data_IF_019203877942
#
_entry.id   IF_019203877942
#
_cell.length_a   1.000
_cell.length_b   1.000
_cell.length_c   1.000
_cell.angle_alpha   90.00
_cell.angle_beta   90.00
_cell.angle_gamma   90.00
#
_symmetry.space_group_name_H-M   'P 1'
#
loop_
_entity.id
_entity.type
_entity.pdbx_description
1 polymer ?
#
# COMPACT_ATOMS: atom_id res chain seq x y z
N UNK A 1 -16.56 -9.04 -17.03
CA UNK A 1 -16.68 -10.24 -16.35
C UNK A 1 -17.49 -9.90 -14.87
N UNK A 2 -18.14 -10.14 -14.47
CA UNK A 2 -18.67 -10.52 -12.98
C UNK A 2 -18.14 -11.72 -12.68
N UNK A 3 -17.26 -11.17 -11.58
CA UNK A 3 -16.58 -12.55 -10.84
C UNK A 3 -17.61 -12.65 -9.78
N UNK A 4 -18.41 -13.97 -9.45
CA UNK A 4 -19.54 -14.68 -9.02
C UNK A 4 -18.35 -14.38 -7.40
N UNK A 5 -19.54 -13.52 -6.34
CA UNK A 5 -18.96 -13.20 -5.00
C UNK A 5 -18.23 -14.10 -4.19
N UNK A 6 -16.44 -14.11 -4.27
CA UNK A 6 -15.75 -15.34 -3.81
C UNK A 6 -15.89 -15.07 -2.04
N UNK A 7 -16.63 -14.51 -1.53
CA UNK A 7 -16.44 -13.63 0.00
C UNK A 7 -17.50 -13.40 0.49
N UNK A 8 -17.86 -13.88 1.85
CA UNK A 8 -19.15 -13.75 2.28
C UNK A 8 -19.70 -12.38 2.67
N UNK A 9 -18.37 -11.52 2.69
CA UNK A 9 -18.55 -10.11 3.13
C UNK A 9 -17.27 -9.69 2.19
N UNK A 10 -17.64 -7.65 2.66
CA UNK A 10 -16.56 -7.12 2.15
C UNK A 10 -15.35 -7.27 1.99
N UNK A 11 -15.11 -6.78 0.45
CA UNK A 11 -13.41 -7.17 0.08
C UNK A 11 -12.96 -5.87 0.54
N UNK A 12 -11.98 -5.74 1.49
CA UNK A 12 -11.00 -4.95 2.00
C UNK A 12 -9.72 -3.99 1.23
N UNK A 13 -8.89 -5.47 0.73
CA UNK A 13 -8.34 -5.12 -0.17
C UNK A 13 -7.43 -6.48 -1.35
N UNK A 14 -7.11 -6.24 -2.36
CA UNK A 14 -6.64 -6.82 -3.34
C UNK A 14 -5.40 -6.67 -3.73
N UNK A 15 -4.34 -7.91 -3.78
CA UNK A 15 -2.67 -7.51 -4.11
C UNK A 15 -2.59 -8.75 -5.39
N UNK A 16 -1.91 -7.96 -6.11
CA UNK A 16 -1.18 -8.93 -7.55
C UNK A 16 -0.07 -9.72 -6.39
N UNK A 17 0.68 -10.66 -7.13
CA UNK A 17 2.22 -10.73 -7.14
C UNK A 17 2.49 -9.95 -8.05
N UNK A 18 3.77 -10.13 -8.07
CA UNK A 18 4.88 -8.95 -8.87
C UNK A 18 5.06 -9.03 -10.60
N UNK A 19 4.89 -10.50 -10.75
CA UNK A 19 4.57 -11.17 -12.21
C UNK A 19 2.78 -10.98 -12.30
N UNK A 20 1.92 -10.76 -11.57
CA UNK A 20 0.60 -11.11 -11.91
C UNK A 20 -0.04 -12.19 -12.67
N UNK A 21 0.80 -12.99 -12.37
CA UNK A 21 0.02 -14.47 -12.29
C UNK A 21 -0.80 -15.22 -11.23
N UNK A 22 -0.96 -14.06 -9.97
CA UNK A 22 -1.82 -14.79 -8.70
C UNK A 22 -2.27 -12.93 -8.39
N UNK A 23 -3.16 -13.53 -7.11
CA UNK A 23 -3.93 -12.11 -6.32
C UNK A 23 -3.98 -12.82 -5.21
N UNK A 24 -4.03 -12.33 -4.35
CA UNK A 24 -4.56 -12.35 -3.11
C UNK A 24 -5.80 -11.37 -2.80
N UNK A 25 -7.16 -11.92 -2.21
CA UNK A 25 -8.00 -11.00 -1.54
C UNK A 25 -8.26 -11.33 -0.27
N UNK A 26 -8.25 -10.33 0.66
CA UNK A 26 -8.75 -10.04 2.02
C UNK A 26 -9.89 -9.67 1.80
N UNK A 27 -10.94 -10.06 2.86
CA UNK A 27 -11.90 -9.64 3.12
C UNK A 27 -12.63 -9.32 5.11
N UNK A 28 -13.35 -8.90 5.26
CA UNK A 28 -13.98 -8.88 6.37
C UNK A 28 -14.26 -10.34 7.25
N UNK A 29 -14.91 -11.66 6.03
CA UNK A 29 -14.85 -12.65 6.52
C UNK A 29 -13.65 -13.39 7.40
N UNK A 30 -12.43 -12.89 7.44
CA UNK A 30 -11.61 -13.28 8.19
C UNK A 30 -10.99 -14.10 7.15
N UNK A 31 -11.25 -13.94 5.84
CA UNK A 31 -10.60 -15.37 5.12
C UNK A 31 -9.24 -14.41 3.83
N UNK A 32 -8.73 -15.23 3.72
CA UNK A 32 -7.10 -14.94 2.73
C UNK A 32 -7.35 -15.96 1.77
N UNK A 33 -8.06 -15.46 0.38
CA UNK A 33 -8.24 -16.39 -0.76
C UNK A 33 -6.99 -15.78 -1.80
N UNK A 34 -6.80 -17.14 -2.67
CA UNK A 34 -5.33 -16.93 -3.53
C UNK A 34 -5.67 -17.32 -4.85
N UNK A 35 -5.69 -16.40 -5.92
CA UNK A 35 -6.12 -17.07 -7.53
C UNK A 35 -5.20 -16.97 -8.09
N UNK A 36 -4.90 -18.12 -8.78
CA UNK A 36 -4.27 -18.50 -10.13
C UNK A 36 -4.56 -18.38 -11.26
N UNK A 37 -3.65 -17.75 -12.29
CA UNK A 37 -3.99 -17.72 -13.79
C UNK A 37 -3.81 -19.11 -14.22
N UNK A 38 -4.79 -19.54 -14.58
CA UNK A 38 -4.26 -20.81 -15.71
C UNK A 38 -5.44 -20.83 -16.85
N UNK A 39 -4.54 -20.77 -17.93
CA UNK A 39 -5.70 -21.01 -19.71
C UNK A 39 -6.00 -19.85 -19.53
N UNK A 40 -6.06 -18.61 -19.29
CA UNK A 40 -6.68 -17.03 -19.28
C UNK A 40 -7.05 -17.11 -18.23
N UNK A 41 -7.99 -18.12 -17.77
CA UNK A 41 -9.28 -18.31 -16.48
C UNK A 41 -8.47 -18.19 -15.26
N UNK A 42 -9.01 -17.24 -13.93
CA UNK A 42 -8.65 -16.97 -12.69
C UNK A 42 -9.52 -18.58 -11.84
N UNK A 43 -8.63 -19.02 -10.78
CA UNK A 43 -8.87 -20.02 -10.44
C UNK A 43 -8.73 -19.98 -8.92
N UNK A 44 -9.56 -20.44 -8.11
CA UNK A 44 -9.11 -20.14 -6.70
C UNK A 44 -8.10 -21.79 -6.53
N UNK A 45 -7.07 -21.09 -5.85
CA UNK A 45 -5.66 -21.65 -5.60
C UNK A 45 -5.59 -22.53 -4.39
N UNK A 46 -5.92 -21.24 -3.34
CA UNK A 46 -6.14 -21.60 -1.99
C UNK A 46 -7.08 -21.01 -0.95
N UNK A 47 -7.47 -21.51 -0.23
CA UNK A 47 -7.96 -20.70 1.04
C UNK A 47 -7.83 -21.10 2.37
N UNK A 48 -7.24 -19.56 3.12
CA UNK A 48 -7.13 -19.35 5.40
C UNK A 48 -7.33 -18.95 5.57
N UNK A 49 -7.64 -18.93 6.79
CA UNK A 49 -8.08 -18.08 8.03
C UNK A 49 -6.87 -17.37 8.80
N UNK A 50 -7.58 -15.87 8.46
CA UNK A 50 -6.64 -15.64 9.78
C UNK A 50 -7.36 -14.84 11.02
N UNK A 51 -6.43 -14.68 12.04
CA UNK A 51 -7.15 -14.52 13.20
C UNK A 51 -7.40 -12.95 13.51
N UNK A 52 -7.12 -12.25 12.62
CA UNK A 52 -7.48 -10.74 12.88
C UNK A 52 -9.05 -9.78 12.21
N UNK A 53 -9.29 -9.32 13.09
CA UNK A 53 -10.42 -8.88 13.03
C UNK A 53 -10.64 -7.70 12.24
N UNK A 54 -10.96 -7.29 11.11
CA UNK A 54 -11.22 -6.15 9.97
C UNK A 54 -9.45 -6.54 9.14
N UNK A 55 -9.02 -6.70 7.91
CA UNK A 55 -7.92 -6.86 7.04
C UNK A 55 -7.68 -5.79 6.54
N UNK A 56 -7.04 -4.96 6.54
CA UNK A 56 -6.27 -3.86 6.29
C UNK A 56 -5.78 -3.65 4.61
N UNK A 57 -4.34 -4.33 4.72
CA UNK A 57 -3.69 -4.36 3.60
C UNK A 57 -2.97 -5.98 3.34
N UNK A 58 -3.12 -5.89 2.15
CA UNK A 58 -2.32 -7.39 1.90
C UNK A 58 -1.09 -6.88 0.73
N UNK A 59 0.16 -7.40 0.91
CA UNK A 59 1.25 -7.31 0.25
C UNK A 59 1.90 -8.87 -0.02
N UNK A 60 2.02 -8.51 -1.23
CA UNK A 60 3.05 -9.65 -1.89
C UNK A 60 4.55 -9.52 -1.48
N UNK A 61 5.34 -10.28 -0.67
CA UNK A 61 7.30 -9.99 -1.03
C UNK A 61 7.62 -10.85 -1.92
N UNK A 62 8.74 -9.87 -2.38
CA UNK A 62 9.55 -10.48 -3.80
C UNK A 62 10.17 -11.99 -3.76
N UNK A 63 9.10 -12.77 -4.95
CA UNK A 63 9.65 -14.35 -5.25
C UNK A 63 11.09 -14.78 -4.78
N UNK A 64 12.06 -13.91 -4.90
CA UNK A 64 13.29 -14.20 -4.21
C UNK A 64 13.03 -14.82 -3.01
N UNK A 65 12.48 -14.27 -2.16
CA UNK A 65 12.33 -14.80 -0.75
C UNK A 65 11.09 -16.05 -0.98
N UNK A 66 10.58 -16.34 -1.64
CA UNK A 66 9.59 -17.56 -1.56
C UNK A 66 8.38 -16.73 -1.44
N UNK A 67 7.15 -17.14 -1.63
CA UNK A 67 6.03 -16.83 -1.99
C UNK A 67 5.30 -16.29 -1.04
N UNK A 68 5.55 -15.49 -0.44
CA UNK A 68 5.34 -14.59 1.23
C UNK A 68 3.87 -13.48 1.14
N UNK A 69 3.02 -14.06 1.67
CA UNK A 69 2.03 -12.66 2.33
C UNK A 69 2.03 -12.16 3.41
N UNK A 70 1.38 -10.93 3.46
CA UNK A 70 2.15 -10.60 4.52
C UNK A 70 0.29 -9.13 4.38
N UNK A 71 -0.91 -9.66 5.48
CA UNK A 71 -1.85 -9.09 6.18
C UNK A 71 -1.65 -8.18 7.31
N UNK A 72 -1.98 -7.00 7.19
CA UNK A 72 -2.24 -6.37 8.13
C UNK A 72 -3.68 -5.88 8.93
N UNK A 73 -4.37 -5.95 9.85
CA UNK A 73 -4.96 -5.82 10.32
C UNK A 73 -5.41 -4.29 11.22
N UNK A 74 -6.72 -3.89 11.09
CA UNK A 74 -6.70 -2.66 12.09
C UNK A 74 -6.61 -2.90 13.69
N UNK A 75 -6.66 -4.06 14.27
CA UNK A 75 -6.68 -4.28 15.44
C UNK A 75 -5.00 -5.31 15.86
N UNK A 76 -4.21 -4.57 15.69
CA UNK A 76 -2.57 -4.54 15.86
C UNK A 76 -2.08 -5.54 14.76
N UNK A 77 -2.75 -7.18 14.89
CA UNK A 77 -1.95 -7.74 14.25
C UNK A 77 -1.50 -7.70 13.03
N UNK A 78 -0.44 -8.10 12.30
CA UNK A 78 0.00 -8.43 11.19
C UNK A 78 0.46 -10.05 11.13
N UNK A 79 -0.50 -10.71 10.27
CA UNK A 79 0.48 -11.96 9.69
C UNK A 79 1.06 -11.94 8.31
N UNK A 80 1.70 -13.23 8.68
CA UNK A 80 2.52 -13.36 7.28
C UNK A 80 2.67 -14.84 7.29
N UNK A 81 1.90 -15.01 5.77
CA UNK A 81 2.04 -16.56 5.43
C UNK A 81 3.07 -17.16 4.04
N UNK A 82 3.42 -18.37 4.44
CA UNK A 82 4.12 -18.73 3.58
C UNK A 82 3.83 -19.92 2.63
N UNK A 83 3.71 -19.67 1.11
CA UNK A 83 3.51 -20.87 0.67
C UNK A 83 4.78 -22.16 0.53
N UNK A 84 4.53 -23.37 1.05
CA UNK A 84 5.39 -24.64 1.01
C UNK A 84 4.76 -25.86 -0.08
N UNK A 85 5.43 -26.24 -0.73
CA UNK A 85 5.43 -27.13 -1.10
C UNK A 85 5.79 -28.68 -0.59
N UNK A 86 5.04 -29.58 -0.07
CA UNK A 86 4.83 -30.23 0.62
C UNK A 86 4.81 -31.87 -0.24
N UNK A 87 6.33 -32.55 -0.65
CA UNK A 87 5.97 -33.94 -1.09
C UNK A 87 5.79 -34.65 -0.35
N UNK A 88 3.88 -35.46 -0.40
CA UNK A 88 3.71 -36.54 0.51
C UNK A 88 3.61 -38.03 -0.59
N UNK A 89 4.03 -38.98 -0.25
CA UNK A 89 4.07 -40.32 -0.41
C UNK A 89 2.73 -41.05 -0.20
N UNK A 90 2.35 -41.10 -0.60
CA UNK A 90 1.06 -42.45 -0.90
C UNK A 90 1.22 -44.10 -0.83
N UNK A 91 0.61 -44.64 -0.11
CA UNK A 91 1.02 -45.75 0.05
C UNK A 91 1.58 -47.11 -1.27
N UNK A 92 1.63 -46.45 -2.40
CA UNK A 92 1.63 -47.16 -3.30
C UNK A 92 3.24 -46.08 -4.00
N UNK A 93 3.72 -45.41 -3.33
CA UNK A 93 5.07 -44.86 -3.42
C UNK A 93 5.17 -43.90 -4.34
N UNK A 94 3.84 -43.30 -4.75
CA UNK A 94 3.75 -42.25 -5.78
C UNK A 94 3.73 -40.63 -4.58
N UNK A 95 4.78 -40.08 -5.31
CA UNK A 95 4.79 -38.90 -4.77
C UNK A 95 4.33 -37.57 -5.34
N UNK A 96 2.95 -36.94 -4.43
CA UNK A 96 2.30 -35.69 -4.95
C UNK A 96 2.88 -34.87 -4.26
N UNK A 97 2.46 -33.65 -4.83
CA UNK A 97 3.29 -32.22 -4.56
C UNK A 97 1.88 -31.96 -4.18
N UNK A 98 1.51 -31.00 -2.79
CA UNK A 98 0.73 -30.33 -2.24
C UNK A 98 0.67 -29.03 -2.37
N UNK A 99 0.53 -27.81 -2.07
CA UNK A 99 0.93 -26.85 -1.51
C UNK A 99 -0.11 -26.26 -0.39
N UNK A 100 0.63 -25.80 0.55
CA UNK A 100 0.72 -25.40 2.33
C UNK A 100 0.83 -24.42 2.67
N UNK A 101 -0.44 -23.37 3.04
CA UNK A 101 0.16 -21.77 3.37
C UNK A 101 0.31 -22.12 5.51
N UNK A 102 1.77 -22.00 5.40
CA UNK A 102 2.04 -22.06 6.46
C UNK A 102 1.84 -20.20 7.31
N UNK A 103 1.66 -20.12 8.48
CA UNK A 103 1.83 -18.68 8.91
C UNK A 103 3.38 -18.50 9.78
N UNK A 104 3.90 -17.75 9.33
CA UNK A 104 5.17 -16.87 10.15
C UNK A 104 4.52 -16.09 11.55
N UNK A 105 5.29 -16.36 12.18
CA UNK A 105 4.71 -15.48 13.62
C UNK A 105 5.33 -14.05 13.38
N UNK A 106 4.65 -12.99 13.47
CA UNK A 106 5.40 -11.34 13.74
C UNK A 106 4.62 -11.05 15.12
N UNK A 107 5.01 -10.59 16.04
CA UNK A 107 4.49 -10.29 17.29
C UNK A 107 5.22 -8.61 17.11
N UNK A 108 4.00 -7.79 17.32
CA UNK A 108 4.06 -6.13 17.57
C UNK A 108 3.69 -5.82 19.40
N UNK A 109 4.62 -5.23 19.92
CA UNK A 109 4.84 -4.39 21.12
C UNK A 109 3.54 -3.39 21.14
N UNK A 110 3.87 -2.88 19.91
CA UNK A 110 3.18 -1.19 20.13
C UNK A 110 1.88 -1.42 19.41
N UNK A 111 0.91 -0.62 20.33
CA UNK A 111 -0.73 -0.63 20.61
C UNK A 111 -1.42 0.35 19.52
N UNK A 112 -0.50 1.20 18.45
CA UNK A 112 -1.20 2.04 17.79
C UNK A 112 -1.28 1.56 16.27
N UNK A 113 -2.74 1.90 15.37
CA UNK A 113 -3.56 1.51 14.19
C UNK A 113 -2.45 1.79 13.08
N UNK A 114 -1.95 0.66 12.36
CA UNK A 114 -1.61 0.39 10.93
C UNK A 114 -2.06 1.04 10.06
N UNK A 115 -1.25 1.71 9.26
CA UNK A 115 -1.60 2.52 8.06
C UNK A 115 -1.38 1.79 6.73
N UNK A 116 -0.30 1.51 6.77
CA UNK A 116 0.27 0.62 5.73
C UNK A 116 1.47 -0.71 5.92
N UNK A 117 1.72 -1.54 5.08
CA UNK A 117 2.39 -2.11 5.22
C UNK A 117 3.68 -2.09 3.72
N UNK A 118 4.66 -2.78 3.65
CA UNK A 118 5.46 -3.43 2.48
C UNK A 118 6.57 -3.84 3.14
N UNK A 119 6.60 -5.12 1.88
CA UNK A 119 8.31 -5.58 2.11
C UNK A 119 9.27 -4.99 1.57
N UNK A 120 10.63 -4.71 1.93
CA UNK A 120 10.94 -3.77 1.93
C UNK A 120 12.56 -4.70 1.29
N UNK A 121 13.89 -3.91 0.96
CA UNK A 121 15.40 -4.11 0.98
C UNK A 121 15.40 -5.15 -0.37
N UNK A 122 15.87 -4.92 -1.59
CA UNK A 122 16.66 -5.83 -2.09
C UNK A 122 17.91 -6.37 -1.95
N UNK A 123 19.07 -5.55 -1.08
CA UNK A 123 20.21 -6.32 -0.48
C UNK A 123 20.00 -6.54 0.94
N UNK A 124 19.38 -6.22 1.57
CA UNK A 124 19.25 -6.24 3.08
C UNK A 124 18.34 -7.69 3.70
N UNK A 125 18.10 -8.67 2.78
CA UNK A 125 17.11 -9.76 3.11
C UNK A 125 15.73 -9.49 2.90
N UNK A 126 14.90 -10.18 3.66
CA UNK A 126 13.66 -10.16 3.90
C UNK A 126 13.02 -9.12 4.91
N UNK A 127 12.86 -7.95 4.07
CA UNK A 127 12.71 -6.31 5.38
C UNK A 127 10.57 -6.43 5.27
N UNK A 128 10.25 -5.90 6.33
CA UNK A 128 8.87 -5.97 6.13
C UNK A 128 8.63 -4.61 7.08
N UNK A 129 7.97 -3.41 6.50
CA UNK A 129 7.80 -2.04 7.05
C UNK A 129 6.58 -1.94 7.74
N UNK A 130 6.50 -1.56 8.58
CA UNK A 130 5.17 -0.84 9.31
C UNK A 130 5.16 0.43 9.33
N UNK A 131 4.19 1.07 8.92
CA UNK A 131 3.63 2.21 9.22
C UNK A 131 2.41 2.39 9.95
N UNK A 132 2.89 3.43 11.38
CA UNK A 132 1.31 3.45 12.17
C UNK A 132 1.36 4.98 11.93
N UNK A 133 0.27 5.06 12.08
CA UNK A 133 -0.79 5.86 12.16
C UNK A 133 -0.35 7.56 13.21
N UNK A 134 0.52 7.02 14.70
CA UNK A 134 1.39 8.37 14.77
C UNK A 134 2.42 8.68 14.18
N UNK A 135 2.82 8.31 12.92
CA UNK A 135 3.82 9.08 12.45
C UNK A 135 5.25 8.12 11.95
N UNK A 136 5.43 7.00 13.28
CA UNK A 136 6.47 6.18 13.48
C UNK A 136 6.42 5.15 12.28
N UNK A 137 7.40 4.70 12.08
CA UNK A 137 8.10 3.77 11.11
C UNK A 137 9.03 2.54 11.96
N UNK A 138 7.89 0.84 12.03
CA UNK A 138 9.18 0.11 12.57
C UNK A 138 9.40 -1.05 11.07
N UNK A 139 10.82 -0.92 11.10
CA UNK A 139 11.37 -2.12 10.26
C UNK A 139 11.72 -3.63 10.78
N UNK A 140 11.18 -4.37 10.33
CA UNK A 140 11.27 -6.06 11.12
C UNK A 140 11.77 -6.65 9.88
N UNK A 141 13.12 -7.58 9.88
CA UNK A 141 13.93 -8.49 9.75
C UNK A 141 13.36 -10.23 9.76
N UNK A 142 12.88 -10.77 8.70
CA UNK A 142 12.81 -12.47 8.76
C UNK A 142 14.39 -13.29 9.21
N UNK A 143 14.58 -13.77 10.56
CA UNK A 143 15.68 -14.43 10.53
C UNK A 143 15.31 -16.25 9.97
N UNK A 144 16.23 -17.20 10.36
CA UNK A 144 15.93 -18.22 9.56
C UNK A 144 15.17 -19.00 10.08
N UNK A 145 14.48 -18.63 11.51
CA UNK A 145 13.41 -19.21 12.21
C UNK A 145 12.54 -18.85 11.61
N UNK A 146 12.11 -18.11 10.66
CA UNK A 146 10.78 -17.72 10.04
C UNK A 146 9.85 -16.56 11.18
N UNK A 147 10.86 -15.88 11.98
CA UNK A 147 10.64 -15.17 12.92
C UNK A 147 10.78 -13.82 12.35
N UNK A 148 9.74 -12.90 12.14
CA UNK A 148 10.03 -11.43 12.09
C UNK A 148 10.78 -10.88 13.39
N UNK A 149 11.56 -10.30 13.30
CA UNK A 149 11.90 -9.47 14.29
C UNK A 149 12.44 -7.62 14.31
N UNK A 150 11.84 -6.93 15.18
CA UNK A 150 12.57 -5.38 14.68
C UNK A 150 13.93 -5.75 15.28
N UNK A 151 14.43 -5.18 13.46
CA UNK A 151 15.90 -4.84 13.65
C UNK A 151 16.64 -3.10 13.69
N UNK A 152 15.35 -2.42 13.51
CA UNK A 152 15.74 -1.00 13.37
C UNK A 152 14.91 -0.20 15.10
N UNK A 153 15.36 0.58 15.55
CA UNK A 153 15.24 1.84 16.43
C UNK A 153 13.75 2.13 15.92
N UNK A 154 12.36 2.44 16.14
CA UNK A 154 11.13 3.25 16.10
C UNK A 154 11.43 4.29 15.49
N UNK A 155 11.29 4.89 13.97
CA UNK A 155 11.91 5.68 13.29
C UNK A 155 10.55 6.98 13.24
N UNK A 156 10.93 7.94 13.87
CA UNK A 156 9.60 9.17 13.53
C UNK A 156 9.58 9.65 12.31
N UNK A 157 8.65 9.78 11.00
CA UNK A 157 9.03 10.09 9.90
C UNK A 157 7.82 11.63 9.52
N UNK A 158 7.06 10.88 10.56
CA UNK A 158 6.02 12.41 9.65
C UNK A 158 5.57 12.26 11.36
N UNK A 159 5.18 13.76 11.52
CA UNK A 159 5.17 14.30 12.94
C UNK A 159 3.42 14.53 13.14
N UNK A 160 2.72 14.20 11.96
CA UNK A 160 1.32 14.58 11.86
C UNK A 160 0.82 13.14 10.91
N UNK A 161 1.98 12.46 11.37
CA UNK A 161 1.25 10.78 11.22
C UNK A 161 1.13 10.30 9.89
N UNK A 162 1.44 9.10 9.21
CA UNK A 162 1.61 8.08 8.24
C UNK A 162 0.14 7.78 7.61
N UNK A 163 0.21 7.83 6.08
CA UNK A 163 -0.74 7.59 5.59
C UNK A 163 -0.38 6.51 4.52
N UNK A 164 0.56 6.60 3.70
CA UNK A 164 0.83 5.47 2.76
C UNK A 164 2.53 5.43 2.63
N UNK A 165 3.22 4.15 1.94
CA UNK A 165 3.96 3.93 2.01
C UNK A 165 4.81 3.00 0.42
N UNK A 166 5.84 3.52 -0.13
CA UNK A 166 5.84 3.20 -1.21
C UNK A 166 7.81 2.26 -1.09
N UNK A 167 8.19 1.47 -1.59
CA UNK A 167 9.27 1.46 -1.84
C UNK A 167 10.27 1.49 -3.22
N UNK A 168 11.33 2.02 -3.64
CA UNK A 168 11.66 2.12 -4.98
C UNK A 168 12.27 0.72 -5.33
N UNK A 169 11.67 0.29 -6.35
CA UNK A 169 11.54 -0.60 -6.93
C UNK A 169 13.02 -0.86 -8.20
N UNK A 170 13.76 0.12 -8.65
CA UNK A 170 14.69 0.20 -9.30
C UNK A 170 15.57 -0.90 -8.65
N UNK A 171 16.36 -2.20 -9.54
CA UNK A 171 17.22 -2.69 -9.13
C UNK A 171 18.43 -2.55 -8.79
N UNK A 172 19.24 -1.44 -9.54
CA UNK A 172 20.09 -0.41 -9.30
C UNK A 172 20.00 0.22 -8.25
N UNK A 173 19.68 0.90 -7.54
CA UNK A 173 19.48 1.96 -6.80
C UNK A 173 19.90 1.51 -5.31
N UNK A 174 20.09 2.27 -4.51
CA UNK A 174 19.67 2.72 -2.76
C UNK A 174 18.53 2.04 -2.59
N UNK A 175 18.60 0.83 -1.96
CA UNK A 175 17.17 1.08 -0.93
C UNK A 175 16.26 2.27 -0.50
N UNK A 176 15.35 2.99 -1.07
CA UNK A 176 14.71 4.24 -0.74
C UNK A 176 13.27 3.73 -0.86
N UNK A 177 12.17 4.61 0.24
CA UNK A 177 10.99 4.73 0.05
C UNK A 177 10.65 5.67 0.26
N UNK A 178 9.11 6.10 -0.14
CA UNK A 178 8.50 7.67 -0.16
C UNK A 178 7.93 7.14 0.97
N UNK A 179 7.19 7.91 1.92
CA UNK A 179 6.12 8.37 2.94
C UNK A 179 5.63 9.21 2.65
N UNK A 180 4.54 9.16 2.47
CA UNK A 180 3.05 10.26 2.47
C UNK A 180 2.39 10.38 3.88
N UNK A 181 2.10 11.44 4.43
CA UNK A 181 1.43 11.93 6.01
C UNK A 181 0.31 12.27 5.52
N UNK A 182 0.20 13.28 6.54
CA UNK A 182 -0.85 14.38 6.92
C UNK A 182 -0.59 15.61 6.83
N UNK A 183 -1.46 16.66 6.72
CA UNK A 183 -1.03 17.98 7.42
C UNK A 183 -1.90 18.15 8.30
N UNK A 184 -1.16 20.01 9.18
CA UNK A 184 -1.81 19.71 10.60
C UNK A 184 -2.82 19.92 10.65
N UNK A 185 -4.18 20.18 9.72
CA UNK A 185 -5.51 19.87 9.75
C UNK A 185 -5.72 18.48 10.29
N UNK A 186 -5.11 17.29 10.44
CA UNK A 186 -5.25 16.20 10.77
C UNK A 186 -6.52 15.79 12.15
N UNK A 187 -7.55 15.85 12.24
CA UNK A 187 -8.04 15.64 13.63
C UNK A 187 -7.78 14.57 14.39
N UNK A 188 -7.61 13.45 13.48
CA UNK A 188 -7.16 12.43 14.97
C UNK A 188 -5.57 12.92 15.50
N UNK A 189 -4.89 13.61 14.64
CA UNK A 189 -3.64 14.05 16.01
C UNK A 189 -3.88 15.52 16.35
N UNK A 190 -4.63 16.11 15.94
CA UNK A 190 -5.55 17.61 16.82
C UNK A 190 -5.93 16.98 18.27
N UNK A 191 -6.49 15.63 18.15
CA UNK A 191 -7.25 15.24 19.50
C UNK A 191 -5.79 14.57 19.98
N UNK A 192 -4.91 13.96 19.41
CA UNK A 192 -3.48 13.40 20.40
C UNK A 192 -2.73 14.96 20.88
N UNK A 193 -2.55 15.58 19.91
CA UNK A 193 -1.42 16.89 20.53
C UNK A 193 -2.58 18.09 21.29
N UNK A 194 -2.89 17.37 22.22
CA UNK A 194 -3.56 18.46 23.01
C UNK A 194 -2.82 20.12 23.10
N UNK A 195 -1.89 20.66 22.78
CA UNK A 195 -1.06 21.82 23.09
C UNK A 195 0.27 22.54 22.51
N UNK A 196 0.00 21.87 20.82
CA UNK A 196 1.24 22.12 20.18
C UNK A 196 0.24 23.33 19.02
N UNK A 197 0.99 24.66 19.15
CA UNK A 197 0.92 24.98 17.66
C UNK A 197 1.47 24.24 16.38
N UNK A 198 0.72 23.89 15.84
CA UNK A 198 0.78 22.90 14.59
C UNK A 198 1.55 23.60 13.48
N UNK A 199 2.41 23.81 13.36
CA UNK A 199 3.58 23.84 12.54
C UNK A 199 3.04 23.71 10.77
N UNK A 200 2.87 23.88 9.53
CA UNK A 200 3.07 23.61 8.47
C UNK A 200 3.88 22.80 8.20
N UNK A 201 4.17 21.45 7.98
CA UNK A 201 4.96 20.48 7.31
C UNK A 201 4.92 20.17 5.83
N UNK A 202 6.24 19.71 5.51
CA UNK A 202 6.37 18.54 4.01
C UNK A 202 5.54 17.02 4.40
N UNK A 203 4.28 17.00 3.78
CA UNK A 203 3.79 15.81 3.94
C UNK A 203 4.68 14.87 2.89
N UNK A 204 5.71 15.09 2.63
CA UNK A 204 6.09 13.73 1.17
C UNK A 204 7.82 13.78 1.71
N UNK A 205 8.00 12.41 1.91
CA UNK A 205 9.42 12.61 1.67
C UNK A 205 10.38 11.30 1.06
N UNK A 206 11.06 11.55 0.78
CA UNK A 206 12.23 10.07 0.36
C UNK A 206 13.26 10.02 1.55
N UNK A 207 12.83 8.63 2.15
CA UNK A 207 13.91 8.06 2.68
C UNK A 207 14.71 6.99 2.33
N UNK A 208 15.79 6.57 2.91
CA UNK A 208 17.62 5.84 2.57
C UNK A 208 17.47 5.02 3.51
N UNK A 209 17.31 3.52 3.33
CA UNK A 209 17.68 2.39 4.42
C UNK A 209 19.26 2.11 3.99
N UNK A 210 20.00 2.74 5.15
CA UNK A 210 21.79 2.53 5.11
C UNK A 210 22.11 0.80 6.01
N UNK A 211 22.91 0.65 5.57
CA UNK A 211 23.26 -0.49 6.55
C UNK A 211 24.84 -0.22 7.26
N UNK A 212 24.77 0.40 8.51
CA UNK A 212 26.32 0.63 9.14
C UNK A 212 26.65 -0.36 10.28
N UNK A 213 27.59 -1.38 9.38
CA UNK A 213 28.14 -2.53 10.30
C UNK A 213 27.64 -3.13 10.78
N UNK A 214 26.44 -2.97 11.80
CA UNK A 214 25.39 -4.12 12.75
C UNK A 214 23.91 -3.46 12.65
N UNK A 215 23.67 -2.49 12.54
CA UNK A 215 21.99 -1.94 12.67
C UNK A 215 22.21 -0.89 11.40
N UNK A 216 20.60 -1.54 10.85
CA UNK A 216 19.94 -0.84 10.32
C UNK A 216 19.26 0.75 10.64
N UNK A 217 19.83 1.81 9.88
CA UNK A 217 19.63 3.07 9.61
C UNK A 217 18.80 3.59 8.69
N UNK A 218 17.36 4.39 9.09
CA UNK A 218 16.60 4.98 8.09
C UNK A 218 16.98 6.50 8.09
N UNK A 219 17.73 6.82 7.22
CA UNK A 219 17.54 8.62 7.19
C UNK A 219 16.77 9.18 5.94
N UNK A 220 16.77 10.20 6.24
CA UNK A 220 15.63 11.32 5.43
C UNK A 220 16.52 11.99 3.98
N UNK A 221 16.26 11.53 3.19
CA UNK A 221 17.00 11.79 1.78
C UNK A 221 16.69 12.80 1.28
N UNK A 222 15.12 13.17 1.31
CA UNK A 222 14.71 14.65 0.25
C UNK A 222 13.31 14.64 0.65
N UNK A 223 12.67 16.04 0.93
CA UNK A 223 11.29 16.37 1.46
C UNK A 223 10.89 16.94 0.14
N UNK A 224 9.85 16.78 -0.09
CA UNK A 224 9.24 17.26 -1.12
C UNK A 224 8.44 18.49 -0.81
N UNK A 225 7.88 19.36 -1.41
CA UNK A 225 7.45 20.60 -1.02
C UNK A 225 6.45 20.35 -1.25
N UNK A 226 5.59 19.59 -0.84
CA UNK A 226 3.90 19.43 -0.63
C UNK A 226 3.37 19.35 0.69
N UNK A 227 2.60 20.68 1.17
CA UNK A 227 1.83 21.26 2.47
C UNK A 227 0.55 20.28 2.98
N UNK A 228 0.12 19.77 1.64
CA UNK A 228 -1.66 19.46 1.61
C UNK A 228 -1.36 17.38 2.09
N UNK A 229 -2.56 17.29 3.07
CA UNK A 229 -2.17 15.34 3.23
C UNK A 229 -2.35 14.61 1.64
N UNK A 230 -1.28 13.74 1.90
CA UNK A 230 -1.51 12.95 0.70
C UNK A 230 -1.95 11.67 1.29
N UNK A 231 -2.78 11.27 0.09
CA UNK A 231 -3.71 10.13 0.83
C UNK A 231 -3.17 9.00 0.37
N UNK A 232 -2.40 8.47 -0.79
CA UNK A 232 -1.96 7.82 -1.39
C UNK A 232 -0.61 7.54 -2.27
N UNK A 233 0.30 6.93 -2.08
CA UNK A 233 1.73 7.04 -2.53
C UNK A 233 2.47 5.87 -3.17
N UNK A 234 2.88 6.04 -4.27
CA UNK A 234 3.30 5.04 -5.17
C UNK A 234 4.27 5.18 -5.80
N UNK A 235 5.73 4.72 -5.49
CA UNK A 235 6.71 4.82 -6.45
C UNK A 235 6.70 3.93 -7.33
N UNK A 236 6.86 4.47 -8.82
CA UNK A 236 6.58 3.93 -10.16
C UNK A 236 7.97 2.87 -10.29
N UNK A 237 7.66 1.90 -11.36
CA UNK A 237 8.83 0.81 -11.42
C UNK A 237 9.52 1.72 -12.96
N UNK A 238 11.07 1.61 -12.46
CA UNK A 238 11.75 2.61 -13.43
C UNK A 238 12.21 2.15 -15.02
N UNK A 239 12.04 0.52 -15.47
CA UNK A 239 12.07 -0.19 -16.19
C UNK A 239 12.84 0.84 -17.68
N UNK A 240 14.20 0.77 -17.22
CA UNK A 240 15.22 1.48 -18.29
C UNK A 240 14.68 3.23 -18.56
N UNK A 241 14.00 4.12 -17.42
CA UNK A 241 13.72 5.52 -17.85
C UNK A 241 15.09 5.81 -16.86
N UNK A 242 16.06 6.57 -17.55
CA UNK A 242 16.56 7.87 -16.95
C UNK A 242 16.18 8.80 -15.99
N UNK A 243 14.80 8.67 -15.51
CA UNK A 243 14.26 9.24 -14.52
C UNK A 243 13.25 8.19 -13.58
N UNK A 244 12.82 8.60 -12.37
CA UNK A 244 11.80 7.97 -11.38
C UNK A 244 10.85 9.02 -11.40
N UNK A 245 9.54 8.45 -11.32
CA UNK A 245 8.56 8.68 -11.02
C UNK A 245 7.68 8.13 -9.67
N UNK A 246 7.19 9.23 -9.56
CA UNK A 246 6.11 8.99 -8.28
C UNK A 246 4.87 9.58 -8.36
N UNK A 247 3.70 8.73 -8.20
CA UNK A 247 1.85 9.30 -8.24
C UNK A 247 1.51 9.43 -6.99
N UNK A 248 0.94 10.46 -6.63
CA UNK A 248 0.60 10.53 -4.98
C UNK A 248 -0.56 11.21 -5.23
N UNK A 249 -1.85 10.71 -4.20
CA UNK A 249 -2.75 12.02 -4.69
C UNK A 249 -3.33 12.93 -3.46
N UNK A 250 -3.82 14.15 -3.60
CA UNK A 250 -3.90 14.55 -2.44
C UNK A 250 -5.20 15.15 -3.00
N UNK A 251 -5.88 16.22 -1.69
CA UNK A 251 -7.37 16.66 -1.64
C UNK A 251 -7.37 17.64 -3.23
N UNK A 252 -6.31 17.90 -3.83
CA UNK A 252 -6.46 18.89 -5.02
C UNK A 252 -6.27 17.71 -6.87
N UNK A 253 -6.53 16.67 -6.38
CA UNK A 253 -6.02 15.32 -7.44
C UNK A 253 -4.72 14.62 -7.05
N UNK A 254 -4.62 13.89 -8.47
CA UNK A 254 -3.16 13.25 -8.84
C UNK A 254 -2.00 13.80 -9.23
N UNK A 255 -0.87 13.97 -8.11
CA UNK A 255 0.12 14.25 -9.42
C UNK A 255 1.27 13.75 -9.40
N UNK A 256 1.89 13.47 -10.46
CA UNK A 256 2.98 12.42 -11.30
C UNK A 256 4.42 13.52 -11.35
N UNK A 257 5.71 12.98 -9.95
CA UNK A 257 6.45 13.78 -10.09
C UNK A 257 7.62 13.26 -10.44
N UNK A 258 8.20 13.56 -11.74
CA UNK A 258 9.33 12.88 -12.71
C UNK A 258 10.81 14.08 -11.99
N UNK A 259 11.46 12.93 -11.58
CA UNK A 259 12.97 13.49 -10.69
C UNK A 259 13.97 12.41 -10.93
N UNK A 260 15.63 13.09 -11.23
CA UNK A 260 16.35 11.92 -10.91
C UNK A 260 17.39 12.87 -9.85
N UNK A 261 18.06 11.73 -9.19
CA UNK A 261 19.14 11.73 -8.05
C UNK A 261 20.27 12.36 -8.79
N UNK A 262 20.74 13.45 -7.99
CA UNK A 262 21.92 14.10 -8.31
C UNK A 262 22.57 13.81 -6.86
N UNK A 263 23.81 13.27 -7.39
CA UNK A 263 24.65 13.26 -6.15
C UNK A 263 24.16 12.09 -4.92
N UNK A 264 24.36 12.42 -3.54
CA UNK A 264 24.37 11.55 -2.44
C UNK A 264 23.30 12.12 -1.74
N UNK A 265 22.42 13.33 -1.93
CA UNK A 265 21.17 13.74 -1.19
C UNK A 265 20.43 14.99 -2.04
N UNK A 266 21.17 15.18 -3.22
CA UNK A 266 19.86 15.63 -4.29
C UNK A 266 18.94 15.03 -5.10
N UNK A 267 18.37 15.63 -5.35
CA UNK A 267 17.21 15.60 -6.35
C UNK A 267 17.05 16.41 -7.88
N UNK A 268 17.35 16.31 -8.51
CA UNK A 268 16.67 16.74 -9.99
C UNK A 268 15.61 16.97 -10.21
N UNK A 269 14.40 18.04 -9.84
CA UNK A 269 12.99 18.14 -10.63
C UNK A 269 12.86 18.22 -11.93
N UNK A 270 12.27 17.36 -12.69
CA UNK A 270 12.14 17.46 -14.01
C UNK A 270 10.91 18.00 -14.43
N UNK A 271 10.11 17.49 -13.77
CA UNK A 271 9.03 17.62 -14.30
C UNK A 271 7.71 17.25 -13.01
N UNK A 272 6.63 18.02 -13.00
CA UNK A 272 5.40 17.84 -12.16
C UNK A 272 3.98 17.88 -13.49
N UNK A 273 3.28 16.25 -13.12
CA UNK A 273 2.00 16.48 -14.41
C UNK A 273 1.47 16.17 -12.76
N UNK A 274 -0.32 16.95 -13.53
CA UNK A 274 -1.15 16.95 -12.90
C UNK A 274 -2.38 16.08 -13.41
N UNK A 275 -3.27 14.98 -12.85
CA UNK A 275 -3.84 14.45 -13.57
C UNK A 275 -5.02 14.42 -13.39
N UNK A 276 -6.02 14.74 -14.40
CA UNK A 276 -7.45 15.23 -14.34
C UNK A 276 -7.93 15.94 -12.86
N UNK A 277 -7.21 17.30 -13.37
CA UNK A 277 -8.05 18.67 -12.50
C UNK A 277 -9.65 18.79 -13.24
N UNK A 278 -10.55 18.41 -13.05
CA UNK A 278 -11.54 18.05 -13.23
C UNK A 278 -12.25 19.23 -11.91
N UNK A 279 -11.86 20.77 -12.07
CA UNK A 279 -11.91 21.40 -10.83
C UNK A 279 -14.11 21.56 -10.44
N UNK A 280 -14.86 21.32 -11.23
CA UNK A 280 -16.37 21.12 -11.38
C UNK A 280 -17.01 20.13 -10.47
N UNK A 281 -15.87 18.89 -9.86
CA UNK A 281 -16.47 17.43 -9.52
C UNK A 281 -15.91 17.88 -8.21
N UNK A 282 -17.03 17.62 -6.85
CA UNK A 282 -16.43 17.08 -5.98
C UNK A 282 -15.59 15.68 -5.79
N UNK A 283 -14.61 15.24 -6.50
CA UNK A 283 -13.60 14.26 -6.37
C UNK A 283 -12.69 14.04 -5.55
N UNK A 284 -12.63 12.93 -4.74
CA UNK A 284 -11.17 12.97 -3.62
C UNK A 284 -10.89 12.01 -4.49
N UNK A 285 -9.48 12.03 -4.88
CA UNK A 285 -8.61 10.92 -5.09
C UNK A 285 -8.01 10.53 -4.23
N UNK A 286 -8.10 8.87 -3.57
CA UNK A 286 -7.96 8.18 -2.42
C UNK A 286 -6.83 7.31 -2.48
N UNK A 287 -6.24 6.74 -3.64
CA UNK A 287 -5.50 5.34 -4.15
C UNK A 287 -5.09 5.87 -5.68
N UNK A 288 -3.76 5.36 -5.68
CA UNK A 288 -3.21 5.32 -6.78
C UNK A 288 -2.45 3.91 -7.07
N UNK A 289 -2.48 3.49 -8.20
CA UNK A 289 -1.70 2.17 -8.20
C UNK A 289 -1.28 2.15 -9.66
N UNK A 290 0.28 1.96 -10.20
CA UNK A 290 1.06 1.64 -11.31
C UNK A 290 1.07 0.41 -11.64
N UNK A 291 0.51 0.29 -12.75
CA UNK A 291 1.42 -1.42 -13.61
C UNK A 291 3.06 -1.61 -13.77
N UNK A 292 2.89 -2.52 -13.63
CA UNK A 292 4.24 -3.10 -13.83
C UNK A 292 5.76 -2.22 -14.62
N UNK A 293 4.50 -1.95 -15.93
CA UNK A 293 5.44 -0.85 -16.70
C UNK A 293 5.94 0.31 -16.64
N UNK A 294 4.75 1.09 -15.46
CA UNK A 294 4.91 2.15 -15.16
C UNK A 294 4.44 3.22 -16.55
N UNK A 295 3.35 3.21 -17.53
CA UNK A 295 2.58 3.31 -18.39
C UNK A 295 1.42 3.24 -18.38
N UNK A 296 0.73 2.46 -17.46
CA UNK A 296 -0.84 3.09 -16.71
C UNK A 296 -0.85 2.86 -15.32
N UNK A 297 -1.64 4.04 -15.31
CA UNK A 297 -2.31 4.35 -13.93
C UNK A 297 -3.81 4.25 -13.43
N UNK A 298 -3.77 3.29 -12.20
CA UNK A 298 -5.40 3.43 -11.97
C UNK A 298 -5.34 4.66 -11.22
N UNK A 299 -6.47 5.26 -11.01
CA UNK A 299 -6.83 6.01 -9.76
C UNK A 299 -7.99 5.88 -9.13
N UNK A 300 -8.30 5.80 -7.49
CA UNK A 300 -9.35 5.37 -7.73
C UNK A 300 -10.48 6.75 -6.64
N UNK A 301 -11.14 7.21 -7.12
CA UNK A 301 -11.78 8.32 -7.00
C UNK A 301 -13.75 8.05 -5.63
N UNK A 302 -13.19 9.09 -5.00
CA UNK A 302 -14.88 9.22 -4.13
C UNK A 302 -15.29 10.43 -4.15
N UNK A 303 -16.62 10.04 -5.23
CA UNK A 303 -17.19 11.08 -5.17
C UNK A 303 -18.35 11.85 -4.42
N UNK A 304 -18.23 12.65 -3.99
CA UNK A 304 -19.61 13.24 -2.89
C UNK A 304 -20.72 14.00 -4.22
N UNK A 305 -21.73 13.43 -4.03
CA UNK A 305 -22.57 14.12 -4.20
C UNK A 305 -23.90 14.39 -3.01
N UNK A 306 -23.96 15.83 -3.02
CA UNK A 306 -24.83 16.62 -1.77
C UNK A 306 -26.02 16.74 -2.61
N UNK A 307 -27.46 15.98 -2.69
CA UNK A 307 -28.11 16.13 -3.08
C UNK A 307 -29.29 16.82 -1.92
N UNK A 308 -30.22 18.09 -1.73
CA UNK A 308 -30.55 18.34 -1.12
C UNK A 308 -31.16 18.06 -0.01
N UNK A 309 -30.97 16.85 0.49
CA UNK A 309 -31.43 15.97 1.52
C UNK A 309 -30.41 14.69 2.02
N UNK A 310 -29.93 14.87 0.99
CA UNK A 310 -28.86 13.10 1.17
C UNK A 310 -27.26 13.22 0.66
N UNK A 311 -26.55 13.26 1.57
CA UNK A 311 -25.35 12.21 0.81
C UNK A 311 -25.08 11.03 0.08
N UNK A 312 -24.59 11.25 -0.97
CA UNK A 312 -24.42 9.84 -1.86
C UNK A 312 -23.13 9.71 -1.77
N UNK A 313 -22.53 8.65 -1.50
CA UNK A 313 -20.67 8.35 -1.87
C UNK A 313 -20.92 7.59 -3.13
N UNK A 314 -20.15 8.04 -4.89
CA UNK A 314 -20.04 6.91 -5.42
C UNK A 314 -18.13 6.63 -5.58
N UNK A 315 -18.10 5.39 -5.94
CA UNK A 315 -16.47 5.58 -6.02
C UNK A 315 -16.55 5.12 -7.79
N UNK A 316 -15.33 5.56 -8.29
CA UNK A 316 -14.98 5.39 -9.94
C UNK A 316 -13.67 4.88 -9.71
N UNK A 317 -13.42 3.61 -10.44
CA UNK A 317 -11.68 3.73 -10.70
C UNK A 317 -11.35 4.25 -11.97
N UNK A 318 -10.49 4.88 -12.55
CA UNK A 318 -9.82 5.62 -13.82
C UNK A 318 -8.72 5.47 -13.89
N UNK A 319 -8.64 4.39 -15.39
CA UNK A 319 -7.61 3.95 -15.87
C UNK A 319 -6.65 5.27 -16.70
N UNK A 320 -5.55 6.26 -16.37
CA UNK A 320 -4.46 6.90 -17.23
C UNK A 320 -3.61 6.02 -18.25
N UNK A 321 -3.74 6.37 -19.33
CA UNK A 321 -2.24 5.87 -19.73
C UNK A 321 -1.72 6.64 -20.88
N UNK A 322 -0.28 6.47 -20.24
CA UNK A 322 0.79 7.41 -21.17
C UNK A 322 0.90 7.28 -22.78
N UNK A 323 0.49 7.90 -23.71
CA UNK A 323 0.66 8.42 -24.75
C UNK A 323 1.10 9.69 -25.45
N UNK A 324 2.08 9.39 -26.16
CA UNK A 324 2.67 10.65 -26.86
C UNK A 324 3.20 11.64 -25.88
N UNK A 325 3.91 11.30 -24.64
CA UNK A 325 4.14 12.07 -23.61
C UNK A 325 3.11 12.78 -22.35
N UNK A 326 1.55 12.73 -22.94
CA UNK A 326 0.52 13.32 -22.53
C UNK A 326 0.05 11.95 -21.57
N UNK A 327 -1.04 11.96 -20.55
CA UNK A 327 -1.79 10.98 -19.46
C UNK A 327 -2.98 11.44 -19.97
N UNK A 328 -3.68 10.58 -20.87
CA UNK A 328 -4.95 10.06 -21.47
C UNK A 328 -6.17 8.83 -20.64
N UNK A 329 -7.37 9.83 -20.26
CA UNK A 329 -8.24 8.26 -20.17
C UNK A 329 -8.16 7.59 -20.93
N UNK A 330 -8.30 6.59 -20.23
CA UNK A 330 -8.19 4.98 -20.91
C UNK A 330 -9.30 3.98 -20.90
N UNK A 331 -9.90 4.13 -19.30
CA UNK A 331 -10.58 3.59 -19.48
C UNK A 331 -11.58 4.31 -17.84
N UNK A 332 -13.10 4.02 -17.57
CA UNK A 332 -13.55 4.44 -16.56
C UNK A 332 -14.49 3.61 -16.02
N UNK A 333 -14.15 2.77 -14.77
CA UNK A 333 -15.16 1.91 -13.85
C UNK A 333 -15.52 2.56 -13.39
N UNK A 334 -16.82 2.78 -13.64
CA UNK A 334 -17.92 3.44 -12.18
C UNK A 334 -18.06 1.74 -11.14
N UNK A 335 -18.12 2.07 -9.87
CA UNK A 335 -18.86 0.71 -9.13
C UNK A 335 -20.44 1.43 -9.67
N UNK A 336 -21.87 0.49 -9.79
CA UNK A 336 -22.49 0.83 -9.45
C UNK A 336 -23.11 0.76 -7.78
N UNK A 337 -23.84 1.70 -7.40
CA UNK A 337 -24.05 1.59 -6.14
C UNK A 337 -24.08 0.91 -5.29
N UNK A 338 -22.90 0.95 -4.09
CA UNK A 338 -22.67 0.42 -3.25
C UNK A 338 -24.02 1.56 -2.14
N UNK A 339 -25.03 1.48 -2.11
CA UNK A 339 -25.78 1.13 -0.87
C UNK A 339 -26.24 0.58 -0.12
N UNK A 340 -25.08 0.26 0.86
CA UNK A 340 -25.10 -0.28 2.19
C UNK A 340 -24.34 0.57 3.23
N UNK A 341 -25.40 1.08 4.30
CA UNK A 341 -25.75 1.17 5.71
C UNK A 341 -24.27 2.34 5.94
N UNK A 342 -24.89 3.73 5.65
CA UNK A 342 -24.67 5.01 6.46
C UNK A 342 -23.82 4.75 8.14
N UNK A 343 -24.73 3.67 8.70
CA UNK A 343 -24.24 3.18 9.73
C UNK A 343 -23.16 2.33 9.62
N UNK A 344 -22.76 1.42 8.66
CA UNK A 344 -21.64 0.37 8.74
C UNK A 344 -20.46 1.10 8.36
N UNK A 345 -20.15 2.78 7.36
CA UNK A 345 -19.73 3.43 6.98
C UNK A 345 -19.07 4.25 8.46
N UNK A 346 -20.14 4.97 9.02
CA UNK A 346 -19.87 5.50 10.48
C UNK A 346 -19.16 4.59 11.44
N UNK A 347 -19.08 3.06 11.26
CA UNK A 347 -18.18 2.44 11.96
C UNK A 347 -16.89 1.87 11.38
N UNK A 348 -16.06 2.92 10.30
CA UNK A 348 -15.15 2.88 9.61
C UNK A 348 -14.35 3.95 10.11
N UNK A 349 -13.40 3.86 11.36
CA UNK A 349 -12.96 5.22 12.06
C UNK A 349 -12.43 6.22 10.71
N UNK A 350 -12.04 5.99 9.73
CA UNK A 350 -11.83 6.70 8.72
C UNK A 350 -12.62 7.99 8.32
N UNK A 351 -14.12 7.49 8.30
CA UNK A 351 -15.17 8.15 7.86
C UNK A 351 -15.53 9.19 9.41
N UNK A 352 -15.64 8.82 10.55
CA UNK A 352 -15.39 9.69 11.71
C UNK A 352 -14.20 10.22 11.89
N UNK A 353 -13.29 10.20 11.78
CA UNK A 353 -11.76 10.90 12.14
C UNK A 353 -11.71 11.78 10.76
N UNK A 354 -12.42 12.20 9.62
CA UNK A 354 -12.16 12.67 8.08
C UNK A 354 -13.37 13.88 8.39
N UNK A 355 -14.44 13.97 8.95
CA UNK A 355 -15.45 15.00 9.05
C UNK A 355 -14.80 15.95 10.75
#
# INVERSE_FOLDING_TARGET
MLIEPFHQDTIQDIAFNQNGSRFAIASSDQTLRIFNKVDGKWEKSSDFKFSCNNAWKVKWADPKFGQLIAISSQSKGIQVWEEKKQYLENSNGQKQITTVWKQRSLTLEKMELIVDIQFGSKSNGLLLVIAFADGIVQVHRAYENNQFRLEAEEISIMPYGLRALSWNQAPSDKDMSIFAGNDENSRYLRLKLENNTLQKIKTLSIWMLQHETQKLTFTKFFEYDEEKTVYDVQWANQNGKSYHQIAFATQEGVKIWQFRFIGESQVEKQNLIYINQDPQQNSLAYKVQWNSLANLLSISYEFIINDNQQQTTTRDVKVFQLQNGNWITKTIISEPNLIKDIQSLLSIPSVQLIQ
#
